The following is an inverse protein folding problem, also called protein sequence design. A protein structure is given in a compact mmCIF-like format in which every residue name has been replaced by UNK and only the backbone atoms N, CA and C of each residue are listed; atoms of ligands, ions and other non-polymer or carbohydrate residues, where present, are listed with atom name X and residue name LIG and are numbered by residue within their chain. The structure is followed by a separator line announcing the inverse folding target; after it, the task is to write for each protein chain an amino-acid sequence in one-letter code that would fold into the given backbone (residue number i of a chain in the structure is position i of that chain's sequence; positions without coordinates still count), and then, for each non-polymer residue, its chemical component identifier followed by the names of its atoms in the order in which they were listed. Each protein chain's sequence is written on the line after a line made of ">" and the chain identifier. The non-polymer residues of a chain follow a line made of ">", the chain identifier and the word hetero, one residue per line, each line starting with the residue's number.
data_IF_884771108341
#
_entry.id   IF_884771108341
#
_cell.length_a   1.000
_cell.length_b   1.000
_cell.length_c   1.000
_cell.angle_alpha   90.00
_cell.angle_beta   90.00
_cell.angle_gamma   90.00
#
_symmetry.space_group_name_H-M   'P 1'
#
loop_
_entity.id
_entity.type
_entity.pdbx_description
1 polymer ?
#
# COMPACT_ATOMS: atom_id res chain seq x y z
N UNK A 1 -3.04 -16.16 17.37
CA UNK A 1 -2.96 -17.75 17.52
C UNK A 1 -2.31 -18.07 16.15
N UNK A 2 -0.99 -18.55 16.56
CA UNK A 2 -0.45 -19.44 15.95
C UNK A 2 -0.68 -20.83 15.35
N UNK A 3 -1.09 -20.75 13.65
CA UNK A 3 -1.95 -22.28 13.59
C UNK A 3 -0.87 -23.16 14.04
N UNK A 4 -0.68 -24.01 14.74
CA UNK A 4 0.18 -24.91 15.17
C UNK A 4 -0.45 -26.37 13.83
N UNK A 5 -0.10 -25.97 12.90
CA UNK A 5 -0.65 -27.24 11.70
C UNK A 5 -0.55 -28.52 11.99
N UNK A 6 -1.11 -29.43 12.45
CA UNK A 6 -0.98 -30.99 12.69
C UNK A 6 -0.05 -31.44 12.50
N UNK A 7 0.84 -31.77 13.01
CA UNK A 7 2.27 -32.89 12.88
C UNK A 7 2.34 -33.37 11.82
N UNK A 8 1.13 -34.42 11.66
CA UNK A 8 1.02 -35.31 10.31
C UNK A 8 0.81 -34.40 9.00
N UNK A 9 0.32 -33.90 8.97
CA UNK A 9 0.52 -32.59 8.12
C UNK A 9 1.80 -31.75 7.79
N UNK A 10 2.57 -31.59 9.02
CA UNK A 10 3.67 -30.84 8.52
C UNK A 10 5.06 -31.98 7.68
N UNK A 11 4.48 -33.43 8.62
CA UNK A 11 5.26 -34.22 7.91
C UNK A 11 4.97 -34.94 6.38
N UNK A 12 3.90 -34.63 6.26
CA UNK A 12 3.51 -35.22 5.01
C UNK A 12 4.13 -33.88 3.68
N UNK A 13 3.89 -32.52 4.15
CA UNK A 13 4.31 -31.24 3.29
C UNK A 13 5.73 -31.84 3.17
N UNK A 14 6.86 -32.14 4.78
CA UNK A 14 8.41 -32.11 4.41
C UNK A 14 8.09 -33.01 3.30
N UNK A 15 7.67 -34.56 3.24
CA UNK A 15 7.99 -35.60 2.18
C UNK A 15 7.83 -34.94 0.74
N UNK A 16 6.55 -34.35 0.62
CA UNK A 16 6.40 -33.56 -0.75
C UNK A 16 7.23 -32.83 -1.27
N UNK A 17 8.00 -31.87 0.15
CA UNK A 17 8.84 -30.85 -1.00
C UNK A 17 10.02 -31.51 -0.91
N UNK A 18 10.99 -32.69 0.28
CA UNK A 18 11.78 -33.56 -0.19
C UNK A 18 11.77 -34.03 -1.43
N UNK A 19 10.59 -34.62 -2.12
CA UNK A 19 10.61 -35.12 -3.35
C UNK A 19 10.26 -34.62 -4.59
N UNK A 20 9.85 -33.56 -4.30
CA UNK A 20 10.50 -31.91 -5.42
C UNK A 20 12.01 -31.27 -5.15
N UNK A 21 12.43 -31.99 -4.79
CA UNK A 21 14.03 -31.36 -4.16
C UNK A 21 14.17 -29.72 -3.59
N UNK A 22 13.30 -29.44 -3.10
CA UNK A 22 12.38 -28.28 -2.60
C UNK A 22 12.98 -27.73 -1.00
N UNK A 23 13.73 -26.99 -0.34
CA UNK A 23 13.84 -26.81 1.23
C UNK A 23 13.38 -25.96 1.96
N UNK A 24 13.41 -26.25 2.53
CA UNK A 24 12.43 -24.50 3.39
C UNK A 24 13.07 -23.35 2.91
N UNK A 25 13.99 -23.47 3.08
CA UNK A 25 14.80 -22.27 2.88
C UNK A 25 14.68 -22.07 0.80
N UNK A 26 14.28 -22.53 0.40
CA UNK A 26 13.88 -22.87 -0.81
C UNK A 26 12.29 -22.53 -0.98
N UNK A 27 12.04 -22.49 -0.08
CA UNK A 27 10.26 -22.39 0.17
C UNK A 27 10.46 -20.54 0.47
N UNK A 28 11.29 -20.20 1.70
CA UNK A 28 11.57 -18.81 2.22
C UNK A 28 12.32 -18.03 1.09
N UNK A 29 12.83 -18.82 0.69
CA UNK A 29 13.43 -17.55 -0.33
C UNK A 29 12.69 -17.40 -2.01
N UNK A 30 12.06 -18.38 -2.11
CA UNK A 30 10.61 -18.52 -2.67
C UNK A 30 10.03 -17.26 -2.54
N UNK A 31 10.56 -16.08 -2.42
CA UNK A 31 9.48 -15.50 -2.79
C UNK A 31 9.01 -15.55 -4.01
N UNK A 32 7.36 -16.06 -4.55
CA UNK A 32 7.05 -16.25 -5.87
C UNK A 32 7.33 -15.41 -6.91
N UNK A 33 8.31 -15.76 -7.58
CA UNK A 33 9.26 -14.84 -8.51
C UNK A 33 8.66 -13.58 -8.63
N UNK A 34 8.56 -13.11 -7.18
CA UNK A 34 7.89 -11.41 -7.15
C UNK A 34 8.27 -10.27 -7.79
N UNK A 35 7.11 -9.80 -8.76
CA UNK A 35 7.47 -8.43 -9.66
C UNK A 35 8.18 -7.41 -8.44
N UNK A 36 9.49 -7.19 -8.97
CA UNK A 36 9.83 -6.47 -7.61
C UNK A 36 9.16 -5.26 -7.18
N UNK A 37 9.07 -5.31 -6.06
CA UNK A 37 8.05 -4.48 -5.80
C UNK A 37 9.01 -3.08 -5.91
N UNK A 38 8.58 -1.97 -6.55
CA UNK A 38 8.60 -0.76 -6.88
C UNK A 38 8.81 0.13 -5.91
N UNK A 39 9.52 0.96 -5.38
CA UNK A 39 9.46 2.60 -4.86
C UNK A 39 8.54 3.17 -5.35
N UNK A 40 7.82 4.25 -4.40
CA UNK A 40 7.01 5.13 -4.73
C UNK A 40 6.95 6.43 -6.34
N UNK A 41 8.34 6.50 -5.89
CA UNK A 41 9.37 7.63 -7.69
C UNK A 41 8.89 6.93 -8.80
N UNK A 42 9.10 5.33 -8.38
CA UNK A 42 8.97 4.42 -9.93
C UNK A 42 7.71 4.33 -9.84
N UNK A 43 6.66 3.93 -8.78
CA UNK A 43 5.13 3.53 -9.45
C UNK A 43 4.39 4.00 -9.46
N UNK A 44 4.78 5.64 -9.04
CA UNK A 44 4.20 6.90 -9.25
C UNK A 44 3.62 7.37 -10.51
N UNK A 45 4.64 7.42 -11.32
CA UNK A 45 4.39 8.17 -12.75
C UNK A 45 3.45 6.59 -13.67
N UNK A 46 3.20 5.17 -13.53
CA UNK A 46 3.10 4.14 -13.71
C UNK A 46 0.93 4.35 -13.55
N UNK A 47 0.86 4.27 -12.12
CA UNK A 47 -0.54 4.93 -11.29
C UNK A 47 -1.13 6.06 -11.87
N UNK A 48 -0.18 6.94 -12.05
CA UNK A 48 -1.02 8.57 -12.67
C UNK A 48 -1.27 8.09 -14.27
N UNK A 49 -0.21 7.16 -15.14
CA UNK A 49 -0.67 7.11 -16.48
C UNK A 49 -2.32 6.00 -16.76
N UNK A 50 -2.06 5.64 -15.40
CA UNK A 50 -3.32 4.58 -15.90
C UNK A 50 -4.93 4.79 -15.40
N UNK A 51 -4.64 5.77 -14.26
CA UNK A 51 -5.68 6.58 -14.18
C UNK A 51 -6.58 7.51 -14.88
N UNK A 52 -8.00 7.49 -15.10
CA UNK A 52 -8.85 8.91 -15.91
C UNK A 52 -8.06 10.19 -15.72
N UNK A 53 -7.97 11.17 -16.72
CA UNK A 53 -7.49 12.51 -16.71
C UNK A 53 -7.88 13.23 -15.31
N UNK A 54 -9.40 13.07 -15.48
CA UNK A 54 -9.77 13.91 -14.22
C UNK A 54 -9.54 13.18 -12.87
N UNK A 55 -9.36 11.99 -12.68
CA UNK A 55 -8.44 11.49 -11.65
C UNK A 55 -7.46 12.09 -11.41
N UNK A 56 -6.34 11.97 -12.63
CA UNK A 56 -4.89 12.54 -12.73
C UNK A 56 -4.74 13.85 -12.24
N UNK A 57 -5.57 14.78 -12.40
CA UNK A 57 -5.42 16.29 -12.32
C UNK A 57 -6.08 15.99 -10.46
N UNK A 58 -6.80 15.26 -9.95
CA UNK A 58 -7.41 15.22 -8.70
C UNK A 58 -6.53 15.13 -7.67
N UNK A 59 -5.70 13.58 -8.04
CA UNK A 59 -4.78 13.15 -7.26
C UNK A 59 -2.86 13.60 -7.46
N UNK A 60 -2.51 14.14 -9.06
CA UNK A 60 -1.23 14.62 -8.99
C UNK A 60 -1.13 15.28 -7.59
N UNK A 61 -1.46 16.41 -7.34
CA UNK A 61 -0.76 17.04 -6.09
C UNK A 61 -0.28 16.20 -4.70
N UNK A 62 -1.37 14.69 -4.26
CA UNK A 62 -1.42 14.29 -3.32
C UNK A 62 -0.26 13.07 -3.45
N UNK A 63 -0.09 12.36 -4.61
CA UNK A 63 1.24 11.35 -5.19
C UNK A 63 2.03 12.11 -4.92
N UNK A 64 2.83 13.61 -5.59
CA UNK A 64 3.68 14.41 -5.08
C UNK A 64 4.24 14.38 -4.22
N UNK A 65 3.32 14.51 -2.90
CA UNK A 65 3.62 15.29 -1.27
C UNK A 65 3.74 13.47 -0.80
N UNK A 66 2.98 12.15 -1.59
CA UNK A 66 4.07 10.94 -1.19
C UNK A 66 5.46 10.50 -1.68
N UNK A 67 5.91 11.12 -3.03
CA UNK A 67 6.94 10.94 -3.48
C UNK A 67 7.82 11.44 -2.82
N UNK A 68 7.97 12.97 -2.39
CA UNK A 68 8.10 13.92 -1.66
C UNK A 68 8.54 13.40 -0.21
N UNK A 69 7.69 12.41 0.38
CA UNK A 69 8.09 11.88 1.55
C UNK A 69 8.61 10.36 1.79
N UNK A 70 8.53 9.47 0.31
CA UNK A 70 8.65 7.81 0.54
C UNK A 70 9.52 7.56 -0.61
N UNK A 71 10.19 8.39 -1.60
CA UNK A 71 10.35 8.59 -3.18
C UNK A 71 11.10 6.95 -3.33
N UNK A 72 11.63 7.03 -2.48
CA UNK A 72 13.09 5.59 -2.49
C UNK A 72 12.65 4.37 -1.78
N UNK A 73 11.67 4.95 -0.90
CA UNK A 73 10.98 3.26 -0.10
C UNK A 73 10.40 2.42 -0.88
N UNK A 74 9.97 1.51 -0.72
CA UNK A 74 9.53 0.59 -1.51
C UNK A 74 7.64 0.43 -0.86
N UNK A 75 6.76 0.50 -1.89
CA UNK A 75 5.31 0.96 -1.61
C UNK A 75 4.96 -0.25 -0.60
N UNK A 76 5.55 -1.92 -0.66
CA UNK A 76 5.01 -2.66 0.78
C UNK A 76 5.35 -2.48 1.96
N UNK A 77 6.68 -1.43 1.84
CA UNK A 77 7.57 -0.93 3.58
C UNK A 77 6.36 -0.14 4.26
N UNK A 78 5.77 0.88 3.49
CA UNK A 78 4.95 2.03 4.18
C UNK A 78 3.74 1.28 4.66
N UNK A 79 3.78 1.90 6.42
CA UNK A 79 2.37 1.33 7.18
C UNK A 79 1.12 2.51 7.34
N UNK A 80 -0.28 1.16 7.42
CA UNK A 80 -1.12 2.48 7.77
C UNK A 80 -1.44 3.85 8.86
N UNK A 81 -0.27 3.27 9.61
CA UNK A 81 -0.06 4.87 10.77
C UNK A 81 0.62 5.94 9.91
N UNK A 82 1.68 5.51 9.09
CA UNK A 82 2.69 6.70 8.28
C UNK A 82 1.69 7.33 7.57
N UNK A 83 0.83 6.72 6.76
CA UNK A 83 -0.42 7.05 5.91
C UNK A 83 -1.25 8.05 6.49
N UNK A 84 -1.68 8.10 7.63
CA UNK A 84 -2.37 8.61 8.76
C UNK A 84 -1.84 10.38 9.26
N UNK A 85 -0.32 9.61 10.04
CA UNK A 85 0.38 11.06 9.48
C UNK A 85 0.52 11.89 8.59
N UNK A 86 0.71 12.02 7.50
CA UNK A 86 1.00 12.23 6.53
C UNK A 86 -0.66 12.79 6.32
N UNK A 87 -1.49 12.24 6.12
CA UNK A 87 -3.37 12.66 6.30
C UNK A 87 -3.39 13.92 7.02
N UNK A 88 -2.92 13.90 8.63
CA UNK A 88 -3.29 15.00 9.67
C UNK A 88 -2.00 16.05 9.30
N UNK A 89 -0.85 16.07 8.41
CA UNK A 89 0.53 16.71 7.87
C UNK A 89 -0.78 17.74 6.92
N UNK A 90 -1.17 17.17 6.26
CA UNK A 90 -1.69 17.87 4.93
C UNK A 90 -2.90 18.41 5.62
N UNK A 91 -4.16 17.95 6.17
CA UNK A 91 -5.15 18.71 7.11
C UNK A 91 -4.33 20.21 7.76
N UNK A 92 -3.26 19.59 8.34
CA UNK A 92 -3.05 20.88 9.33
C UNK A 92 -2.22 22.00 8.47
N UNK A 93 -1.71 21.47 7.32
CA UNK A 93 -1.35 22.76 6.30
C UNK A 93 -2.15 23.44 5.24
N UNK A 94 -3.45 22.48 4.89
CA UNK A 94 -4.52 23.24 4.55
C UNK A 94 -5.37 24.24 5.47
N UNK A 95 -5.36 24.04 6.57
CA UNK A 95 -5.87 24.84 7.71
C UNK A 95 -5.09 26.20 8.01
N UNK A 96 -4.26 26.05 7.64
CA UNK A 96 -3.08 27.32 7.99
C UNK A 96 -2.91 28.57 6.55
N UNK A 97 -3.63 27.74 5.58
CA UNK A 97 -3.67 28.89 4.26
C UNK A 97 -4.92 29.36 4.12
N UNK A 98 -6.32 29.57 5.58
CA UNK A 98 -7.19 30.26 5.78
C UNK A 98 -7.83 30.33 3.98
N UNK A 99 -7.97 29.89 3.16
CA UNK A 99 -8.87 30.19 2.34
C UNK A 99 -9.52 29.13 1.66
N UNK A 100 -9.58 27.68 2.23
CA UNK A 100 -10.83 26.61 2.17
C UNK A 100 -11.61 26.33 3.39
N UNK A 101 -12.64 25.94 3.27
CA UNK A 101 -13.53 24.96 4.43
C UNK A 101 -12.66 23.71 5.55
N UNK A 102 -12.16 24.45 6.56
CA UNK A 102 -11.43 22.90 7.61
C UNK A 102 -10.46 22.42 7.33
N UNK A 103 -9.80 21.93 5.58
CA UNK A 103 -8.81 21.02 4.98
C UNK A 103 -9.04 19.62 5.34
N UNK A 104 -10.21 19.32 5.64
CA UNK A 104 -10.82 17.96 5.70
C UNK A 104 -10.79 17.31 4.30
N UNK A 105 -11.44 17.88 3.24
CA UNK A 105 -11.39 17.74 1.51
C UNK A 105 -10.33 17.86 1.48
N UNK A 106 -8.95 18.16 1.72
CA UNK A 106 -7.30 17.62 1.27
C UNK A 106 -6.96 16.68 2.09
N UNK A 107 -7.59 16.08 3.43
CA UNK A 107 -7.34 14.88 3.81
C UNK A 107 -8.13 13.75 3.20
N UNK A 108 -9.18 14.03 2.52
CA UNK A 108 -10.15 13.02 2.11
C UNK A 108 -9.53 12.79 0.72
N UNK A 109 -8.83 13.74 -0.38
CA UNK A 109 -8.73 13.30 -1.45
C UNK A 109 -7.39 12.78 -1.14
N UNK A 110 -6.26 12.91 -0.29
CA UNK A 110 -5.13 12.82 0.15
C UNK A 110 -5.21 10.95 0.03
N UNK A 111 -6.13 10.40 1.31
CA UNK A 111 -6.70 8.96 1.46
C UNK A 111 -7.34 8.74 -0.13
N UNK A 112 -8.21 9.26 -0.11
CA UNK A 112 -8.66 8.46 -1.48
C UNK A 112 -7.51 8.34 -2.74
N UNK A 113 -6.53 9.37 -3.17
CA UNK A 113 -5.58 9.13 -3.97
C UNK A 113 -4.43 7.95 -3.33
N UNK A 114 -4.24 7.76 -1.77
CA UNK A 114 -3.65 7.11 -1.61
C UNK A 114 -4.44 4.92 -1.66
N UNK A 115 -5.13 5.23 -1.97
CA UNK A 115 -6.38 4.31 -1.75
C UNK A 115 -6.43 3.82 -3.08
N UNK A 116 -6.54 4.42 -4.35
CA UNK A 116 -6.00 4.41 -5.73
C UNK A 116 -5.01 4.14 -5.91
N UNK A 117 -4.02 4.34 -5.18
CA UNK A 117 -2.82 3.99 -5.31
C UNK A 117 -2.81 2.59 -5.31
N UNK A 118 -2.75 1.91 -3.81
CA UNK A 118 -3.19 0.62 -3.41
C UNK A 118 -3.44 -0.38 -3.72
N UNK A 119 -4.80 0.29 -4.27
CA UNK A 119 -5.73 -0.87 -5.03
C UNK A 119 -5.02 -0.90 -6.16
N UNK A 120 -4.27 -0.10 -7.17
CA UNK A 120 -3.42 -0.27 -8.29
C UNK A 120 -2.34 -1.57 -8.01
N UNK A 121 -1.88 -1.44 -6.93
CA UNK A 121 -0.40 -2.08 -6.76
C UNK A 121 -0.56 -3.43 -6.40
N UNK A 122 -2.29 -3.75 -5.68
CA UNK A 122 -2.62 -4.78 -5.56
C UNK A 122 -2.66 -5.77 -6.99
N UNK A 123 -3.61 -5.09 -7.30
CA UNK A 123 -4.05 -5.46 -8.97
C UNK A 123 -2.93 -5.89 -9.78
N UNK A 124 -1.54 -5.30 -9.60
CA UNK A 124 -0.49 -5.62 -10.67
C UNK A 124 0.43 -6.35 -9.93
N UNK A 125 -0.08 -7.17 -9.03
CA UNK A 125 0.53 -8.22 -8.02
C UNK A 125 2.26 -7.77 -7.14
N UNK A 126 1.95 -6.59 -6.70
CA UNK A 126 3.07 -5.99 -5.89
C UNK A 126 3.16 -5.77 -4.98
N UNK A 127 1.76 -5.71 -4.12
CA UNK A 127 1.35 -6.28 -2.99
C UNK A 127 0.35 -7.44 -2.34
N UNK A 128 0.57 -8.17 -1.56
CA UNK A 128 -0.77 -9.23 -1.69
C UNK A 128 -1.79 -8.46 -1.29
N UNK A 129 -3.01 -8.86 -1.62
CA UNK A 129 -4.45 -8.82 -1.01
C UNK A 129 -4.27 -8.56 0.82
N UNK A 130 -3.91 -9.52 1.06
CA UNK A 130 -3.96 -9.69 2.82
C UNK A 130 -2.73 -8.36 3.22
N UNK A 131 -1.89 -8.16 2.55
CA UNK A 131 -0.77 -7.13 3.29
C UNK A 131 -1.42 -5.41 2.48
N UNK A 132 -2.25 -5.35 1.41
CA UNK A 132 -2.78 -3.85 1.48
C UNK A 132 -3.12 -3.04 2.72
N UNK A 133 -2.40 -2.36 2.96
CA UNK A 133 -2.80 -1.35 3.90
C UNK A 133 -4.59 -0.48 3.57
N UNK A 134 -5.23 -1.46 3.37
CA UNK A 134 -6.79 -1.23 3.61
C UNK A 134 -7.48 -1.95 4.67
N UNK A 135 -8.45 -1.47 5.48
CA UNK A 135 -8.97 -0.21 4.97
C UNK A 135 -8.46 0.87 5.36
N UNK A 136 -8.43 2.17 5.16
CA UNK A 136 -7.86 3.42 5.78
C UNK A 136 -9.23 3.93 6.29
N UNK A 137 -9.57 3.81 7.91
CA UNK A 137 -11.18 4.63 8.01
C UNK A 137 -10.73 6.09 7.63
N UNK A 138 -12.09 6.56 6.98
CA UNK A 138 -12.35 7.92 7.13
C UNK A 138 -13.09 8.21 8.69
N UNK A 139 -12.52 9.45 8.88
CA UNK A 139 -13.08 10.15 9.70
C UNK A 139 -14.92 10.11 9.80
N UNK A 140 -15.20 8.85 10.41
CA UNK A 140 -16.44 8.77 10.88
C UNK A 140 -17.66 10.07 10.65
N UNK A 141 -18.59 10.35 9.67
CA UNK A 141 -19.75 10.84 9.93
C UNK A 141 -20.00 10.57 11.16
N UNK A 142 -20.17 11.65 12.40
CA UNK A 142 -21.33 11.50 13.08
C UNK A 142 -22.43 12.48 12.94
N UNK A 143 -23.42 12.88 12.44
CA UNK A 143 -24.61 13.51 12.68
C UNK A 143 -24.85 13.97 13.71
#
# INVERSE_FOLDING_TARGET
>A
MTAVGKPEVMKAAMMLLQQMGITAEDLLNTTVSGVPVPTFAEYVPIVAAAVSPGSQRMYSTYWAKAVERWADRRIDSVIPSEIEVAMREIQANALRRRNNRGGRSAAEHFISAMRCFYKRAVADGHIAEGSNPGPLRSPTVRL
#
